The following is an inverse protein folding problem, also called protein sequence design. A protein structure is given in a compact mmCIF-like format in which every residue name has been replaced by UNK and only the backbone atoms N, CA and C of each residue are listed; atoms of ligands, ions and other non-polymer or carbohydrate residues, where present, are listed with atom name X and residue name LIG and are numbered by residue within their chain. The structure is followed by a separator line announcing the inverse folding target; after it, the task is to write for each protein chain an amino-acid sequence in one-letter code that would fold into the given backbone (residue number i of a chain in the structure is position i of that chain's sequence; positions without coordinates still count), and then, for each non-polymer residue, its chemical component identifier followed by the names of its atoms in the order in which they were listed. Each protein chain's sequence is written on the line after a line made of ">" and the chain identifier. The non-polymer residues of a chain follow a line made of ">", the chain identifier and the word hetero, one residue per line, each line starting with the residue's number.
data_IF_608318089505
#
_entry.id   IF_608318089505
#
_cell.length_a   1.000
_cell.length_b   1.000
_cell.length_c   1.000
_cell.angle_alpha   90.00
_cell.angle_beta   90.00
_cell.angle_gamma   90.00
#
_symmetry.space_group_name_H-M   'P 1'
#
loop_
_entity.id
_entity.type
_entity.pdbx_description
1 polymer ?
#
# COMPACT_ATOMS: atom_id res chain seq x y z
N UNK A 1 -3.45 -30.55 50.93
CA UNK A 1 -3.14 -29.47 50.46
C UNK A 1 -4.15 -28.06 49.61
N UNK A 2 -4.82 -28.85 48.84
CA UNK A 2 -5.87 -28.33 48.06
C UNK A 2 -6.84 -27.35 48.43
N UNK A 3 -7.13 -27.03 50.03
CA UNK A 3 -7.69 -26.45 50.37
C UNK A 3 -7.44 -24.81 50.46
N UNK A 4 -5.98 -24.52 50.06
CA UNK A 4 -5.53 -23.26 50.34
C UNK A 4 -6.00 -21.98 49.04
N UNK A 5 -5.98 -22.87 48.10
CA UNK A 5 -5.82 -22.40 46.40
C UNK A 5 -7.89 -22.10 46.44
N UNK A 6 -8.67 -23.13 47.09
CA UNK A 6 -9.93 -22.10 46.92
C UNK A 6 -10.14 -21.38 47.47
N UNK A 7 -9.59 -20.93 48.67
CA UNK A 7 -9.85 -19.78 49.58
C UNK A 7 -9.65 -18.38 48.68
N UNK A 8 -8.46 -18.75 48.18
CA UNK A 8 -7.98 -17.09 47.15
C UNK A 8 -8.57 -17.03 45.75
N UNK A 9 -9.76 -17.97 45.19
CA UNK A 9 -10.03 -17.70 44.63
C UNK A 9 -11.60 -17.04 45.09
N UNK A 10 -11.85 -16.96 45.95
CA UNK A 10 -13.34 -16.55 46.94
C UNK A 10 -13.46 -15.30 47.18
N UNK A 11 -12.00 -14.71 47.71
CA UNK A 11 -11.35 -13.26 47.64
C UNK A 11 -11.47 -12.59 46.71
N UNK A 12 -12.44 -12.34 45.77
CA UNK A 12 -12.68 -11.29 44.89
C UNK A 12 -13.42 -9.94 45.43
N UNK A 13 -13.50 -10.08 46.54
CA UNK A 13 -14.36 -8.97 47.19
C UNK A 13 -13.25 -7.13 47.03
N UNK A 14 -13.58 -7.09 45.94
CA UNK A 14 -13.07 -5.87 45.45
C UNK A 14 -12.58 -5.07 43.62
N UNK A 15 -14.18 -5.27 43.30
CA UNK A 15 -14.48 -4.26 42.29
C UNK A 15 -16.00 -4.01 42.79
N UNK A 16 -15.44 -2.31 42.96
CA UNK A 16 -16.99 -1.67 43.26
C UNK A 16 -17.41 -0.80 41.91
N UNK A 17 -18.50 -0.94 41.57
CA UNK A 17 -18.90 -0.23 40.09
C UNK A 17 -17.95 0.85 40.05
N UNK A 18 -17.93 2.20 41.10
CA UNK A 18 -16.99 2.96 40.89
C UNK A 18 -15.73 3.39 40.36
N UNK A 19 -15.10 2.21 40.93
CA UNK A 19 -13.41 2.01 40.21
C UNK A 19 -13.42 1.60 39.25
N UNK A 20 -14.29 0.94 38.29
CA UNK A 20 -14.31 0.44 37.10
C UNK A 20 -15.14 1.76 36.23
N UNK A 21 -16.05 2.66 36.42
CA UNK A 21 -16.39 4.06 36.16
C UNK A 21 -15.27 5.04 35.83
N UNK A 22 -14.69 4.97 36.65
CA UNK A 22 -13.90 5.84 36.92
C UNK A 22 -12.26 5.52 35.36
N UNK A 23 -12.66 4.18 35.22
CA UNK A 23 -11.16 3.61 34.35
C UNK A 23 -11.91 4.00 33.54
N UNK A 24 -12.98 3.52 32.98
CA UNK A 24 -13.51 3.62 31.28
C UNK A 24 -14.11 5.28 31.27
N UNK A 25 -14.21 6.49 32.10
CA UNK A 25 -14.22 7.68 31.97
C UNK A 25 -12.93 8.24 31.08
N UNK A 26 -11.80 7.67 31.82
CA UNK A 26 -10.56 8.34 31.13
C UNK A 26 -9.92 7.37 29.92
N UNK A 27 -10.07 5.97 29.79
CA UNK A 27 -10.32 5.57 28.36
C UNK A 27 -10.95 6.46 27.39
N UNK A 28 -12.31 6.53 28.09
CA UNK A 28 -13.28 7.34 27.04
C UNK A 28 -12.48 8.54 26.41
N UNK A 29 -11.66 8.96 27.44
CA UNK A 29 -11.35 10.68 27.16
C UNK A 29 -9.86 10.69 26.39
N UNK A 30 -9.49 9.53 26.60
CA UNK A 30 -8.19 9.35 26.02
C UNK A 30 -8.68 8.97 24.67
N UNK A 31 -9.84 7.83 24.49
CA UNK A 31 -10.17 7.62 23.06
C UNK A 31 -10.68 8.46 22.07
N UNK A 32 -11.25 10.00 23.03
CA UNK A 32 -11.97 10.45 21.65
C UNK A 32 -10.58 11.49 21.33
N UNK A 33 -9.69 11.66 21.58
CA UNK A 33 -8.40 11.94 21.01
C UNK A 33 -7.82 11.59 19.97
N UNK A 34 -7.44 10.36 20.68
CA UNK A 34 -6.44 9.19 20.09
C UNK A 34 -6.98 8.78 18.52
N UNK A 35 -8.61 8.37 18.28
CA UNK A 35 -9.01 7.59 17.17
C UNK A 35 -8.86 8.51 16.04
N UNK A 36 -9.41 9.71 16.07
CA UNK A 36 -9.04 10.53 14.87
C UNK A 36 -7.86 10.98 14.46
N UNK A 37 -6.95 11.15 15.23
CA UNK A 37 -5.34 10.95 15.36
C UNK A 37 -4.81 9.93 14.78
N UNK A 38 -4.89 8.91 15.02
CA UNK A 38 -4.22 7.35 14.41
C UNK A 38 -4.93 7.53 13.30
N UNK A 39 -6.25 7.48 12.54
CA UNK A 39 -7.08 7.56 11.54
C UNK A 39 -6.40 8.02 10.38
N UNK A 40 -6.41 9.47 10.71
CA UNK A 40 -5.89 10.37 9.92
C UNK A 40 -4.34 9.81 9.34
N UNK A 41 -3.25 9.17 10.43
CA UNK A 41 -2.09 8.91 9.89
C UNK A 41 -1.95 7.13 9.40
N UNK A 42 -2.82 6.42 9.98
CA UNK A 42 -3.28 5.17 9.00
C UNK A 42 -3.37 5.38 7.56
N UNK A 43 -4.32 6.08 7.45
CA UNK A 43 -4.40 6.56 5.73
C UNK A 43 -3.45 7.26 4.99
N UNK A 44 -2.51 8.19 6.02
CA UNK A 44 -1.30 8.97 5.25
C UNK A 44 -0.52 7.52 5.31
N UNK A 45 0.20 6.78 5.45
CA UNK A 45 0.57 5.59 5.79
C UNK A 45 0.48 4.89 4.94
N UNK A 46 -0.88 4.66 4.58
CA UNK A 46 -1.22 3.88 3.39
C UNK A 46 -1.13 4.27 1.94
N UNK A 47 -1.19 5.17 1.97
CA UNK A 47 -0.95 6.47 0.70
C UNK A 47 0.20 6.11 0.44
N UNK A 48 1.07 6.49 1.57
CA UNK A 48 2.52 6.84 0.97
C UNK A 48 3.35 5.50 1.01
N UNK A 49 2.85 4.48 1.50
CA UNK A 49 3.14 2.71 1.24
C UNK A 49 2.93 2.33 -0.58
N UNK A 50 1.42 3.05 -0.78
CA UNK A 50 1.18 2.19 -2.51
C UNK A 50 1.94 3.05 -3.41
N UNK A 51 2.25 5.15 -2.94
CA UNK A 51 3.18 5.35 -3.98
C UNK A 51 4.45 5.16 -3.78
N UNK A 52 5.42 4.53 -3.07
CA UNK A 52 6.66 3.89 -2.54
C UNK A 52 6.55 2.72 -3.57
N UNK A 53 5.77 1.84 -3.30
CA UNK A 53 5.31 0.55 -4.43
C UNK A 53 5.47 1.05 -5.64
N UNK A 54 4.56 1.93 -6.31
CA UNK A 54 4.32 2.44 -7.45
C UNK A 54 5.76 2.65 -7.77
N UNK A 55 6.94 3.67 -6.97
CA UNK A 55 8.23 3.73 -7.53
C UNK A 55 9.05 2.52 -7.65
N UNK A 56 8.59 1.93 -7.03
CA UNK A 56 9.76 -0.01 -6.88
C UNK A 56 9.44 -0.17 -8.41
N UNK A 57 7.89 -0.34 -8.88
CA UNK A 57 7.34 -0.65 -9.56
C UNK A 57 8.25 -0.02 -11.30
N UNK A 58 8.34 1.13 -11.16
CA UNK A 58 8.44 2.28 -11.90
C UNK A 58 10.13 1.63 -12.21
N UNK A 59 11.45 1.53 -11.02
CA UNK A 59 12.21 1.70 -10.99
C UNK A 59 12.90 -0.06 -11.59
N UNK A 60 12.05 -1.00 -11.12
CA UNK A 60 11.98 -2.13 -11.78
C UNK A 60 11.97 -2.24 -13.42
N UNK A 61 10.90 -0.97 -14.13
CA UNK A 61 11.16 -1.31 -15.52
C UNK A 61 12.32 -0.44 -16.16
N UNK A 62 12.58 0.22 -15.43
CA UNK A 62 13.43 1.20 -15.69
C UNK A 62 15.11 0.10 -15.71
N UNK A 63 14.99 -0.57 -14.58
CA UNK A 63 16.19 -1.95 -14.83
C UNK A 63 16.33 -2.54 -15.64
N UNK A 64 14.71 -3.12 -16.40
CA UNK A 64 14.62 -3.87 -17.21
C UNK A 64 14.95 -3.29 -18.63
N UNK A 65 14.68 -1.75 -19.05
CA UNK A 65 14.74 -1.22 -20.30
C UNK A 65 16.37 -1.17 -20.33
N UNK A 66 16.83 -1.01 -19.05
CA UNK A 66 17.91 -0.54 -19.31
C UNK A 66 19.20 -1.73 -19.57
N UNK A 67 18.52 -2.88 -19.57
CA UNK A 67 18.85 -4.62 -20.40
C UNK A 67 18.19 -4.34 -21.65
N UNK A 68 17.26 -4.06 -21.60
CA UNK A 68 16.33 -3.80 -23.07
C UNK A 68 15.60 -2.95 -23.15
N UNK A 69 16.17 -2.30 -24.43
CA UNK A 69 15.75 -0.48 -24.17
C UNK A 69 14.38 -1.11 -25.44
N UNK A 70 14.25 -1.97 -26.02
CA UNK A 70 12.93 -2.22 -27.40
C UNK A 70 11.92 -2.60 -26.10
N UNK A 71 11.71 -2.57 -25.04
CA UNK A 71 10.66 -2.62 -23.65
C UNK A 71 10.22 -1.29 -23.70
N UNK A 72 9.18 -1.36 -24.09
CA UNK A 72 8.20 0.25 -23.76
C UNK A 72 7.08 0.15 -22.76
N UNK A 73 6.34 -1.41 -22.65
CA UNK A 73 5.55 -1.52 -21.94
C UNK A 73 5.77 -2.75 -20.62
N UNK A 74 5.15 -2.55 -19.30
CA UNK A 74 5.57 -3.91 -18.48
C UNK A 74 4.24 -3.99 -17.90
N UNK A 75 3.81 -5.34 -17.46
CA UNK A 75 3.18 -5.83 -17.04
C UNK A 75 3.62 -6.56 -15.70
N UNK A 76 2.47 -7.17 -14.60
CA UNK A 76 2.36 -7.40 -13.54
C UNK A 76 3.37 -9.42 -13.98
N UNK A 77 2.19 -9.94 -14.91
CA UNK A 77 1.97 -11.95 -14.71
C UNK A 77 2.96 -12.02 -16.01
N UNK A 78 2.61 -10.76 -16.99
CA UNK A 78 3.01 -11.27 -18.36
C UNK A 78 1.98 -11.82 -19.25
N UNK A 79 0.55 -11.32 -18.84
CA UNK A 79 -1.18 -11.77 -19.77
C UNK A 79 -0.67 -10.15 -20.59
N UNK A 80 -0.60 -9.27 -20.61
CA UNK A 80 -0.52 -8.17 -21.57
C UNK A 80 0.23 -8.78 -23.01
N UNK A 81 -0.34 -8.96 -23.84
CA UNK A 81 -0.52 -9.07 -25.77
C UNK A 81 -0.59 -8.18 -26.56
N UNK A 82 0.63 -7.98 -26.97
CA UNK A 82 0.89 -6.51 -28.05
C UNK A 82 -0.10 -6.31 -28.74
N UNK A 83 -0.58 -5.61 -28.45
CA UNK A 83 -1.44 -4.55 -29.43
C UNK A 83 -1.32 -3.78 -30.53
N UNK A 84 -0.86 -3.91 -31.64
CA UNK A 84 -0.02 -3.39 -32.56
C UNK A 84 -0.17 -4.39 -34.03
N UNK A 85 -0.41 -4.09 -34.81
CA UNK A 85 -0.36 -4.63 -35.94
C UNK A 85 1.07 -4.32 -36.48
N UNK A 86 2.00 -5.24 -36.58
CA UNK A 86 3.08 -4.88 -37.22
C UNK A 86 4.56 -4.04 -37.05
N UNK A 87 4.60 -4.36 -35.68
CA UNK A 87 6.10 -4.93 -35.00
C UNK A 87 6.17 -5.64 -33.15
N UNK A 88 7.00 -6.32 -33.62
CA UNK A 88 7.24 -7.37 -32.15
C UNK A 88 7.26 -6.17 -31.16
N UNK A 89 6.12 -5.66 -29.97
CA UNK A 89 6.48 -5.17 -29.14
C UNK A 89 6.71 -6.00 -27.98
N UNK A 90 8.32 -5.59 -27.45
CA UNK A 90 8.40 -6.92 -26.26
C UNK A 90 7.69 -6.58 -25.04
N UNK A 91 7.05 -7.07 -24.54
CA UNK A 91 6.48 -6.23 -22.95
C UNK A 91 7.42 -7.49 -21.97
N UNK A 92 7.68 -6.29 -20.84
CA UNK A 92 8.61 -6.84 -19.55
C UNK A 92 7.94 -7.50 -18.60
N UNK A 93 7.85 -8.34 -18.32
CA UNK A 93 7.45 -8.67 -16.90
C UNK A 93 7.76 -8.02 -15.38
N UNK A 94 7.16 -7.26 -14.69
CA UNK A 94 7.78 -6.83 -13.19
C UNK A 94 7.26 -7.65 -12.32
N UNK A 95 6.34 -8.89 -12.30
CA UNK A 95 6.34 -10.10 -11.19
C UNK A 95 7.34 -10.96 -11.44
N UNK A 96 8.52 -10.97 -12.40
CA UNK A 96 10.25 -11.42 -12.31
C UNK A 96 11.32 -10.61 -11.61
N UNK A 97 10.97 -9.23 -11.32
CA UNK A 97 12.09 -8.33 -10.97
C UNK A 97 11.43 -7.81 -9.37
N UNK A 98 10.42 -8.12 -9.34
CA UNK A 98 9.66 -7.35 -7.70
C UNK A 98 8.86 -8.45 -7.03
N UNK A 99 9.71 -9.17 -6.08
CA UNK A 99 9.15 -10.20 -5.32
C UNK A 99 7.97 -9.53 -4.61
N UNK A 100 6.89 -9.46 -4.00
CA UNK A 100 5.88 -9.10 -3.30
C UNK A 100 5.12 -7.76 -3.77
N UNK A 101 4.99 -7.84 -5.02
CA UNK A 101 4.01 -6.29 -5.84
C UNK A 101 2.99 -7.38 -6.21
N UNK A 102 2.37 -8.44 -5.50
CA UNK A 102 1.21 -9.13 -5.84
C UNK A 102 0.02 -8.36 -5.11
N UNK A 103 -0.22 -7.17 -5.58
CA UNK A 103 -1.78 -6.84 -5.26
C UNK A 103 -2.73 -8.01 -6.04
N UNK A 104 -3.06 -9.19 -4.85
CA UNK A 104 -3.66 -9.96 -5.49
C UNK A 104 -5.37 -9.49 -6.35
N UNK A 105 -5.40 -9.53 -7.51
CA UNK A 105 -6.51 -8.87 -8.54
C UNK A 105 -6.37 -7.79 -9.08
N UNK A 106 -5.17 -6.39 -9.38
CA UNK A 106 -5.29 -5.71 -9.58
C UNK A 106 -3.78 -5.50 -10.57
N UNK A 107 -4.24 -6.34 -11.95
CA UNK A 107 -2.77 -5.87 -13.38
C UNK A 107 -2.50 -4.29 -13.09
N UNK A 108 -1.29 -4.26 -13.16
CA UNK A 108 -0.60 -2.70 -12.89
C UNK A 108 -0.06 -2.75 -14.07
N UNK A 109 -0.06 -1.59 -14.62
CA UNK A 109 0.38 -1.16 -15.85
C UNK A 109 1.45 -0.30 -16.24
N UNK A 110 2.82 -0.62 -16.34
CA UNK A 110 4.00 0.36 -16.89
C UNK A 110 4.38 0.77 -18.26
N UNK A 111 3.84 2.17 -18.64
CA UNK A 111 4.78 2.48 -20.30
C UNK A 111 5.53 3.43 -20.00
N UNK A 112 6.39 3.60 -20.93
CA UNK A 112 7.61 4.51 -21.13
C UNK A 112 7.56 4.85 -22.76
N UNK A 113 7.16 6.30 -22.44
CA UNK A 113 6.74 7.12 -23.30
C UNK A 113 6.83 8.01 -23.56
N UNK A 114 8.33 9.27 -24.43
CA UNK A 114 8.48 10.05 -24.46
C UNK A 114 9.47 10.82 -23.58
N UNK A 115 9.97 9.83 -23.27
CA UNK A 115 11.03 9.97 -21.97
C UNK A 115 10.57 9.98 -20.77
N UNK A 116 9.54 9.48 -20.36
CA UNK A 116 8.28 9.55 -18.75
C UNK A 116 7.92 7.71 -18.78
N UNK A 117 8.46 7.53 -17.38
CA UNK A 117 7.57 6.76 -16.64
C UNK A 117 6.37 6.96 -16.09
N UNK A 118 5.40 5.72 -16.82
CA UNK A 118 4.24 6.42 -15.98
C UNK A 118 3.46 4.97 -15.24
N UNK A 119 2.99 4.52 -14.46
CA UNK A 119 2.35 3.50 -13.93
C UNK A 119 0.33 3.96 -14.01
N UNK A 120 -0.39 2.89 -14.91
CA UNK A 120 -1.58 2.47 -14.68
C UNK A 120 -2.39 1.83 -13.84
N UNK A 121 -3.86 1.60 -13.67
CA UNK A 121 -4.35 0.53 -12.97
C UNK A 121 -3.84 0.36 -11.19
N UNK A 122 -2.87 1.09 -10.67
CA UNK A 122 -2.29 0.91 -9.88
C UNK A 122 -2.90 1.73 -8.88
N UNK A 123 -3.42 1.62 -7.40
CA UNK A 123 -3.90 2.50 -6.22
C UNK A 123 -3.30 3.69 -6.11
N UNK A 124 -2.05 3.77 -6.30
CA UNK A 124 -1.17 4.90 -6.03
C UNK A 124 -1.51 6.61 -7.24
N UNK A 125 -2.28 6.01 -8.41
CA UNK A 125 -2.90 6.92 -9.34
C UNK A 125 -3.91 7.65 -8.17
N UNK A 126 -4.87 7.04 -7.68
CA UNK A 126 -6.18 7.89 -7.12
C UNK A 126 -5.72 8.34 -6.09
N UNK A 127 -4.63 8.47 -5.31
CA UNK A 127 -3.57 9.02 -4.45
C UNK A 127 -3.15 10.09 -4.84
N UNK A 128 -2.25 10.40 -6.19
CA UNK A 128 -1.22 11.43 -6.73
C UNK A 128 -2.09 12.25 -7.88
N UNK A 129 -2.87 11.43 -8.54
CA UNK A 129 -3.84 12.02 -9.47
C UNK A 129 -5.11 12.51 -9.08
N UNK A 130 -5.59 12.09 -7.95
CA UNK A 130 -7.08 12.47 -7.64
C UNK A 130 -8.03 11.39 -8.40
N UNK A 131 -7.84 10.83 -9.69
CA UNK A 131 -8.68 10.29 -10.53
C UNK A 131 -8.62 8.79 -10.45
N UNK A 132 -9.83 8.12 -10.98
CA UNK A 132 -9.84 6.68 -10.36
C UNK A 132 -9.27 5.58 -11.53
N UNK A 133 -9.14 6.70 -12.76
CA UNK A 133 -8.49 5.92 -13.84
C UNK A 133 -7.76 6.74 -15.03
N UNK A 134 -6.81 6.63 -15.32
CA UNK A 134 -5.80 7.30 -15.57
C UNK A 134 -4.46 7.10 -15.02
N UNK A 135 -3.09 7.71 -15.64
CA UNK A 135 -1.60 7.20 -15.32
C UNK A 135 -1.75 8.07 -14.12
N UNK A 136 -0.55 7.79 -13.24
CA UNK A 136 0.79 8.44 -12.11
C UNK A 136 2.32 8.45 -12.77
N UNK A 137 2.81 9.84 -13.19
CA UNK A 137 3.23 9.98 -13.81
C UNK A 137 5.21 9.64 -12.42
N UNK A 138 5.91 9.15 -12.60
CA UNK A 138 7.31 9.05 -12.03
C UNK A 138 7.45 10.67 -11.61
N UNK A 139 7.23 11.95 -12.10
CA UNK A 139 7.59 12.71 -11.31
C UNK A 139 6.26 13.29 -10.41
N UNK A 140 5.00 13.13 -11.06
CA UNK A 140 3.97 13.23 -9.65
C UNK A 140 4.12 12.38 -8.56
N UNK A 141 5.11 10.67 -8.90
CA UNK A 141 4.60 10.15 -7.58
C UNK A 141 6.13 10.83 -6.63
N UNK A 142 7.36 10.97 -7.55
CA UNK A 142 8.26 11.55 -6.73
C UNK A 142 7.68 12.61 -5.63
N UNK A 143 6.76 13.67 -6.61
CA UNK A 143 6.96 14.82 -5.53
C UNK A 143 5.66 14.47 -4.13
N UNK A 144 4.59 13.33 -4.80
CA UNK A 144 4.41 13.16 -3.19
C UNK A 144 4.97 12.36 -2.49
N UNK A 145 5.81 11.69 -2.84
CA UNK A 145 6.82 11.13 -2.01
C UNK A 145 7.89 12.17 -0.90
N UNK A 146 7.99 13.41 -1.54
CA UNK A 146 8.94 14.39 -1.04
C UNK A 146 10.01 14.13 -1.29
N UNK A 147 10.58 13.49 -2.43
CA UNK A 147 11.86 13.33 -3.29
C UNK A 147 12.06 14.08 -4.73
#
# INVERSE_FOLDING_TARGET
>A
MFKALKRKMKDQRGLTLIELLAVIVILGIIAAIAIPSIGGLITKTKNDAKVAEAIQIINAAKLSRASNASITQWDDDGSLTPSGGGTAVSIGKIGDLVENVKDAGKDYLVEYVGGVYRISEHDANTVVSGATTGFATEDELLKYSGN
#
